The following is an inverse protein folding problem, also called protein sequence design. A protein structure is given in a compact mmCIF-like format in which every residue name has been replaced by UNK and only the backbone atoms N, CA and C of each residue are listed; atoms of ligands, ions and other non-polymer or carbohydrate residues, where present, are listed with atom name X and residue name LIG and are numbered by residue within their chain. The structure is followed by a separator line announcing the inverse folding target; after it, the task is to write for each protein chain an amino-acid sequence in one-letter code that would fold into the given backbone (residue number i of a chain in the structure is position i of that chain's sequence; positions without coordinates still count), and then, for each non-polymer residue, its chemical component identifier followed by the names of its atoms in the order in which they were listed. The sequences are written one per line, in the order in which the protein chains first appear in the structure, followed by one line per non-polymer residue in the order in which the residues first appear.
data_IF_579983275337
#
_entry.id   IF_579983275337
#
_cell.length_a   1.000
_cell.length_b   1.000
_cell.length_c   1.000
_cell.angle_alpha   90.00
_cell.angle_beta   90.00
_cell.angle_gamma   90.00
#
_symmetry.space_group_name_H-M   'P 1'
#
loop_
_entity.id
_entity.type
_entity.pdbx_description
1 polymer ?
#
# COMPACT_ATOMS: atom_id res chain seq x y z
N UNK A 1 27.10 -14.93 8.07
CA UNK A 1 26.42 -13.71 8.27
C UNK A 1 25.59 -14.43 8.02
N UNK A 2 24.74 -14.77 8.99
CA UNK A 2 22.88 -14.77 8.75
C UNK A 2 22.50 -13.44 8.64
N UNK A 3 21.65 -12.86 7.02
CA UNK A 3 21.02 -12.09 6.97
C UNK A 3 19.87 -11.74 7.59
N UNK A 4 20.19 -10.82 8.71
CA UNK A 4 19.06 -10.05 9.38
C UNK A 4 17.81 -9.88 8.38
N UNK A 5 16.73 -10.56 8.81
CA UNK A 5 15.50 -10.24 7.71
C UNK A 5 14.79 -8.79 8.75
N UNK A 6 14.94 -8.14 7.81
CA UNK A 6 14.34 -6.64 8.21
C UNK A 6 13.09 -6.48 7.80
N UNK A 7 12.33 -6.45 8.03
CA UNK A 7 10.48 -5.91 7.65
C UNK A 7 10.31 -4.41 8.08
N UNK A 8 9.55 -3.52 6.70
CA UNK A 8 9.41 -2.35 6.96
C UNK A 8 8.26 -1.99 6.75
N UNK A 9 7.80 -1.30 7.22
CA UNK A 9 6.21 -0.74 6.74
C UNK A 9 6.09 0.20 5.54
N UNK A 10 5.26 0.26 4.75
CA UNK A 10 5.61 1.20 3.64
C UNK A 10 4.33 1.47 3.47
N UNK A 11 3.80 2.73 3.80
CA UNK A 11 2.85 3.85 3.57
C UNK A 11 2.77 4.10 2.25
N UNK A 12 1.91 4.03 1.62
CA UNK A 12 1.34 4.14 -0.03
C UNK A 12 -0.06 4.80 0.19
N UNK A 13 -0.26 6.16 -0.09
CA UNK A 13 -1.34 6.90 -0.78
C UNK A 13 -1.96 6.51 -2.07
N UNK A 14 -2.81 5.48 -2.56
CA UNK A 14 -3.45 5.25 -3.52
C UNK A 14 -5.05 6.31 -3.74
N UNK A 15 -4.95 7.17 -4.78
CA UNK A 15 -5.96 7.96 -4.99
C UNK A 15 -6.21 7.68 -6.83
N UNK A 16 -7.60 7.48 -6.52
CA UNK A 16 -8.50 6.80 -7.30
C UNK A 16 -10.08 7.64 -7.24
N UNK A 17 -10.53 7.46 -8.22
CA UNK A 17 -12.19 8.54 -8.36
C UNK A 17 -12.82 8.28 -7.19
N UNK A 18 -13.48 8.71 -6.38
CA UNK A 18 -14.30 9.25 -5.45
C UNK A 18 -15.39 7.82 -5.43
N UNK A 19 -15.81 7.58 -6.38
CA UNK A 19 -16.86 6.42 -6.69
C UNK A 19 -16.37 5.18 -6.63
N UNK A 20 -15.15 4.96 -6.70
CA UNK A 20 -14.60 3.52 -6.33
C UNK A 20 -13.81 3.32 -5.10
N UNK A 21 -14.06 4.13 -4.29
CA UNK A 21 -13.49 4.36 -3.05
C UNK A 21 -13.80 3.06 -2.18
N UNK A 22 -14.67 3.18 -1.87
CA UNK A 22 -15.61 1.50 -1.07
C UNK A 22 -15.36 0.59 -1.48
N UNK A 23 -15.15 0.02 -3.29
CA UNK A 23 -14.47 -0.66 -3.78
C UNK A 23 -13.55 -1.16 -3.37
N UNK A 24 -12.19 -0.20 -3.70
CA UNK A 24 -11.27 -0.19 -3.40
C UNK A 24 -10.50 -0.54 -1.85
N UNK A 25 -11.40 0.17 -0.93
CA UNK A 25 -11.32 0.02 0.16
C UNK A 25 -11.52 -1.78 0.47
N UNK A 26 -12.63 -2.24 0.66
CA UNK A 26 -12.78 -3.65 0.82
C UNK A 26 -11.63 -4.55 -0.29
N UNK A 27 -11.08 -4.25 -1.00
CA UNK A 27 -10.24 -5.02 -1.72
C UNK A 27 -9.37 -5.24 -0.70
N UNK A 28 -8.76 -3.93 -0.89
CA UNK A 28 -7.67 -4.16 0.13
C UNK A 28 -7.25 -4.30 1.39
N UNK A 29 -8.21 -3.67 2.14
CA UNK A 29 -8.72 -4.29 3.48
C UNK A 29 -8.23 -5.53 4.16
N UNK A 30 -8.40 -6.85 3.03
CA UNK A 30 -8.81 -7.95 3.53
C UNK A 30 -6.51 -8.48 4.09
N UNK A 31 -6.31 -7.90 2.95
CA UNK A 31 -4.65 -8.05 3.00
C UNK A 31 -3.30 -6.86 3.69
N UNK A 32 -4.05 -5.94 4.02
CA UNK A 32 -3.56 -4.56 4.14
C UNK A 32 -4.49 -3.62 5.41
N UNK A 33 -3.38 -2.93 6.07
CA UNK A 33 -3.77 -2.06 6.94
C UNK A 33 -4.32 -0.85 5.93
N UNK A 34 -5.34 -0.56 6.16
CA UNK A 34 -6.07 0.39 5.21
C UNK A 34 -6.79 1.52 5.80
N UNK A 35 -6.44 3.16 5.78
CA UNK A 35 -7.19 4.32 5.92
C UNK A 35 -7.66 4.84 5.04
N UNK A 36 -8.47 5.49 5.60
CA UNK A 36 -9.89 6.69 4.19
C UNK A 36 -9.31 7.63 4.49
N UNK A 37 -8.06 8.09 3.86
CA UNK A 37 -7.72 9.87 4.51
C UNK A 37 -8.72 10.84 4.01
N UNK A 38 -9.47 10.54 2.71
CA UNK A 38 -10.48 11.71 2.10
C UNK A 38 -11.20 10.87 1.07
N UNK A 39 -12.51 10.72 1.31
CA UNK A 39 -13.59 10.41 0.36
C UNK A 39 -14.38 11.05 -0.52
N UNK A 40 -14.02 12.38 0.03
CA UNK A 40 -14.21 13.21 -1.48
C UNK A 40 -13.19 13.84 -2.58
N UNK A 41 -12.02 13.22 -1.91
CA UNK A 41 -10.84 13.84 -2.91
C UNK A 41 -10.56 12.12 -3.23
N UNK A 42 -10.89 11.23 -2.81
CA UNK A 42 -10.39 9.65 -3.30
C UNK A 42 -9.61 9.12 -3.20
N UNK A 43 -9.08 9.44 -1.94
CA UNK A 43 -7.39 9.21 -1.46
C UNK A 43 -7.85 8.30 -0.35
N UNK A 44 -7.17 6.74 -0.54
CA UNK A 44 -6.84 5.82 0.85
C UNK A 44 -5.10 5.92 1.40
N UNK A 45 -4.73 5.40 2.71
CA UNK A 45 -3.74 5.06 2.43
C UNK A 45 -3.68 3.43 2.80
N UNK A 46 -2.85 2.98 2.01
CA UNK A 46 -2.35 1.67 2.08
C UNK A 46 -0.98 1.59 3.44
N UNK A 47 -0.85 0.60 3.68
CA UNK A 47 0.27 0.31 4.84
C UNK A 47 -0.09 -1.34 4.86
N UNK A 48 1.68 -1.52 3.86
CA UNK A 48 2.04 -2.58 3.62
C UNK A 48 3.56 -3.53 4.55
N UNK A 49 3.24 -4.31 5.34
CA UNK A 49 4.84 -4.76 5.65
C UNK A 49 5.66 -5.59 5.00
N UNK A 50 6.44 -5.68 4.41
CA UNK A 50 7.62 -5.80 3.50
C UNK A 50 8.80 -7.00 4.20
N UNK A 51 9.24 -7.54 3.82
CA UNK A 51 10.89 -8.09 3.90
C UNK A 51 11.64 -7.66 2.82
N UNK A 52 12.54 -6.62 3.40
CA UNK A 52 13.34 -6.16 2.35
C UNK A 52 14.74 -5.78 2.74
N UNK A 53 15.54 -4.92 1.59
CA UNK A 53 17.54 -4.74 2.37
C UNK A 53 17.30 -3.33 2.31
N UNK A 54 15.82 -2.65 1.98
CA UNK A 54 16.05 -1.33 2.22
C UNK A 54 14.79 -0.22 2.25
N UNK A 55 14.62 0.52 2.37
CA UNK A 55 13.55 1.28 2.46
C UNK A 55 12.85 1.81 0.96
N UNK A 56 13.86 1.78 0.17
CA UNK A 56 13.40 1.80 -1.33
C UNK A 56 12.72 0.34 -2.17
N UNK A 57 13.40 -0.17 -1.75
CA UNK A 57 12.88 -1.67 -2.10
C UNK A 57 11.39 -2.02 -1.43
N UNK A 58 11.28 -1.63 -0.06
CA UNK A 58 10.15 -1.87 0.51
C UNK A 58 9.09 -1.12 -0.54
N UNK A 59 9.63 0.24 -0.24
CA UNK A 59 8.49 0.91 -1.06
C UNK A 59 8.31 0.18 -2.55
N UNK A 60 9.07 -0.28 -3.06
CA UNK A 60 8.66 -0.90 -4.76
C UNK A 60 8.11 -2.33 -4.62
N UNK A 61 8.28 -3.05 -3.18
CA UNK A 61 7.37 -3.91 -3.32
C UNK A 61 5.99 -3.80 -2.82
N UNK A 62 5.94 -3.08 -2.08
CA UNK A 62 4.68 -2.55 -1.33
C UNK A 62 4.20 -2.12 -2.23
N UNK A 63 3.90 -1.37 -3.01
CA UNK A 63 3.45 -0.35 -4.19
C UNK A 63 3.02 -1.79 -5.20
N UNK A 64 3.71 -3.02 -5.22
CA UNK A 64 3.90 -3.91 -6.50
C UNK A 64 2.03 -4.73 -5.82
N UNK A 65 2.35 -5.13 -4.77
CA UNK A 65 1.67 -5.95 -4.07
C UNK A 65 0.28 -4.61 -3.94
N UNK A 66 0.33 -4.10 -3.67
CA UNK A 66 -1.06 -3.11 -3.70
C UNK A 66 -1.83 -2.52 -4.90
N UNK A 67 -0.87 -2.56 -6.57
CA UNK A 67 -1.14 -2.30 -7.63
C UNK A 67 -1.80 -3.89 -7.92
N UNK A 68 -1.12 -5.32 -7.72
CA UNK A 68 -1.65 -6.25 -7.88
C UNK A 68 -2.87 -6.28 -7.33
N UNK A 69 -3.33 -6.16 -6.08
CA UNK A 69 -4.45 -6.32 -5.49
C UNK A 69 -5.82 -5.62 -6.36
N UNK A 70 -5.17 -3.76 -6.47
CA UNK A 70 -6.08 -3.04 -6.72
C UNK A 70 -6.92 -3.91 -8.45
N UNK A 71 -5.65 -4.22 -8.98
CA UNK A 71 -6.08 -5.15 -10.44
C UNK A 71 -6.77 -6.29 -10.39
N UNK A 72 -6.61 -7.09 -9.49
CA UNK A 72 -7.69 -8.29 -9.24
C UNK A 72 -8.94 -8.24 -8.92
N UNK A 73 -9.03 -6.65 -8.06
CA UNK A 73 -10.51 -6.49 -7.66
C UNK A 73 -10.79 -5.62 -9.06
N UNK A 74 -10.29 -5.39 -10.28
CA UNK A 74 -11.41 -4.65 -11.41
C UNK A 74 -10.74 -3.16 -11.22
N UNK A 75 -10.07 -2.50 -10.37
CA UNK A 75 -10.36 -1.46 -10.07
C UNK A 75 -9.24 -0.36 -10.99
N UNK A 76 -10.23 0.37 -11.70
CA UNK A 76 -9.32 1.02 -12.85
C UNK A 76 -9.07 2.41 -12.14
N UNK A 77 -8.41 3.31 -12.80
CA UNK A 77 -7.73 4.65 -13.02
C UNK A 77 -6.86 5.02 -11.22
N UNK A 78 -6.28 4.45 -11.37
CA UNK A 78 -5.31 4.77 -9.41
C UNK A 78 -4.17 5.13 -9.78
N UNK A 79 -3.59 6.18 -8.73
CA UNK A 79 -2.29 6.53 -8.54
C UNK A 79 -1.67 6.26 -6.96
N UNK A 80 -0.89 5.20 -7.23
CA UNK A 80 0.09 4.72 -6.19
C UNK A 80 1.31 5.75 -5.73
N UNK A 81 0.94 7.01 -4.72
CA UNK A 81 1.81 8.03 -4.70
C UNK A 81 2.40 8.29 -3.05
N UNK A 82 3.24 9.01 -3.14
CA UNK A 82 3.86 9.34 -1.77
C UNK A 82 4.33 8.10 -0.78
N UNK A 83 5.47 8.18 -0.10
CA UNK A 83 6.63 7.19 0.81
C UNK A 83 7.20 7.55 1.73
N UNK A 84 6.70 6.69 2.69
CA UNK A 84 7.53 6.62 4.02
C UNK A 84 7.52 5.16 4.36
N UNK A 85 8.74 4.80 4.57
CA UNK A 85 8.63 3.58 4.85
C UNK A 85 10.08 3.16 6.02
N UNK A 86 9.33 3.10 7.46
CA UNK A 86 10.59 2.34 8.54
C UNK A 86 10.95 1.09 8.79
N UNK A 87 11.91 0.74 9.31
CA UNK A 87 12.58 -0.47 9.53
C UNK A 87 11.33 -0.69 11.01
N UNK A 88 10.52 -1.45 10.37
CA UNK A 88 9.91 -2.13 12.29
C UNK A 88 10.88 -3.23 12.54
N UNK A 89 11.51 -3.31 14.02
CA UNK A 89 11.91 -4.27 14.90
C UNK A 89 11.03 -4.91 15.63
N UNK A 90 11.15 -6.62 15.47
CA UNK A 90 10.24 -7.33 16.33
C UNK A 90 11.24 -7.27 17.41
#
# INVERSE_FOLDING_TARGET
MTRKTVIYEASLDVRLPPENIEAAYEELVHANSVEVISEERGILRVVEQVVATSPFDAFARAQRVTTAQLEAGDIEYYNVSHYFAEEVSC
#
